data_IF_384837736847
#
_entry.id   IF_384837736847
#
_cell.length_a   1.000
_cell.length_b   1.000
_cell.length_c   1.000
_cell.angle_alpha   90.00
_cell.angle_beta   90.00
_cell.angle_gamma   90.00
#
_symmetry.space_group_name_H-M   'P 1'
#
loop_
_entity.id
_entity.type
_entity.pdbx_description
1 polymer ?
#
# COMPACT_ATOMS: atom_id res chain seq x y z
N UNK A 1 -13.15 -8.70 15.44
CA UNK A 1 -11.86 -7.83 16.21
C UNK A 1 -10.47 -8.07 15.53
N UNK A 2 -9.59 -7.36 15.24
CA UNK A 2 -8.24 -7.32 15.09
C UNK A 2 -7.29 -7.66 15.88
N UNK A 3 -6.46 -8.87 15.84
CA UNK A 3 -5.54 -10.27 16.96
C UNK A 3 -4.42 -8.53 16.86
N UNK A 4 -4.11 -8.03 18.03
CA UNK A 4 -2.70 -7.44 18.18
C UNK A 4 -1.62 -8.18 18.09
N UNK A 5 -0.64 -7.85 17.48
CA UNK A 5 0.55 -8.27 17.27
C UNK A 5 1.73 -7.73 18.58
N UNK A 6 2.02 -8.79 19.37
CA UNK A 6 2.66 -8.16 20.67
C UNK A 6 4.47 -7.49 20.47
N UNK A 7 4.51 -6.87 20.69
CA UNK A 7 6.08 -6.04 20.37
C UNK A 7 6.07 -5.50 22.24
N UNK A 8 7.55 -5.43 22.28
CA UNK A 8 7.59 -4.76 23.60
C UNK A 8 8.30 -3.06 23.59
N UNK A 9 8.02 -3.13 22.05
CA UNK A 9 7.80 -1.30 21.72
C UNK A 9 7.43 -1.37 20.70
N UNK A 10 6.13 -0.71 20.65
CA UNK A 10 5.67 -1.50 18.93
C UNK A 10 5.62 -0.42 18.49
N UNK A 11 6.04 1.02 18.43
CA UNK A 11 5.86 2.48 18.18
C UNK A 11 7.40 2.12 17.42
N UNK A 12 8.35 2.31 18.22
CA UNK A 12 9.80 2.05 17.52
C UNK A 12 9.98 0.53 16.51
N UNK A 13 9.52 -0.15 16.80
CA UNK A 13 9.57 -1.25 15.75
C UNK A 13 9.08 -1.08 14.87
N UNK A 14 7.42 -0.28 14.90
CA UNK A 14 6.63 -0.05 13.71
C UNK A 14 7.43 0.87 12.64
N UNK A 15 8.10 1.82 13.46
CA UNK A 15 8.79 2.78 12.63
C UNK A 15 10.44 2.12 12.16
N UNK A 16 11.15 1.42 12.60
CA UNK A 16 12.24 0.48 12.18
C UNK A 16 11.66 -0.41 10.88
N UNK A 17 10.88 -1.13 11.26
CA UNK A 17 10.24 -1.75 10.20
C UNK A 17 10.04 -0.80 8.93
N UNK A 18 8.96 0.52 8.74
CA UNK A 18 8.93 0.94 7.83
C UNK A 18 10.38 1.38 7.01
N UNK A 19 11.30 2.25 8.02
CA UNK A 19 12.24 2.13 7.65
C UNK A 19 12.88 1.49 6.55
N UNK A 20 12.89 0.34 7.76
CA UNK A 20 14.23 -0.93 6.53
C UNK A 20 13.06 -1.33 5.64
N UNK A 21 11.73 -1.35 5.11
CA UNK A 21 11.13 -1.39 4.12
C UNK A 21 11.77 -0.17 3.03
N UNK A 22 11.35 1.15 3.36
CA UNK A 22 11.84 2.46 2.67
C UNK A 22 13.82 1.85 2.13
N UNK A 23 13.83 1.70 3.24
CA UNK A 23 15.62 0.89 2.66
C UNK A 23 15.86 0.13 0.99
N UNK A 24 15.11 -1.10 1.88
CA UNK A 24 15.20 -2.44 0.50
C UNK A 24 14.45 -1.70 -0.90
N UNK A 25 13.70 -1.04 -0.45
CA UNK A 25 12.78 -0.19 -1.84
C UNK A 25 13.70 0.57 -2.38
N UNK A 26 14.58 1.59 -1.73
CA UNK A 26 15.20 2.26 -2.09
C UNK A 26 16.60 1.50 -2.89
N UNK A 27 17.20 0.65 -2.26
CA UNK A 27 17.99 -0.39 -3.06
C UNK A 27 17.94 -0.94 -4.44
N UNK A 28 16.52 -1.72 -4.27
CA UNK A 28 16.19 -2.44 -5.23
C UNK A 28 15.99 -1.08 -6.39
N UNK A 29 15.13 0.05 -6.23
CA UNK A 29 15.16 0.58 -7.45
C UNK A 29 16.73 1.37 -7.63
N UNK A 30 17.73 1.88 -6.89
CA UNK A 30 19.36 2.09 -7.26
C UNK A 30 19.48 0.85 -7.90
N UNK A 31 19.80 -0.51 -7.78
CA UNK A 31 20.19 -1.55 -8.22
C UNK A 31 19.50 -1.50 -9.93
N UNK A 32 18.01 -1.41 -10.06
CA UNK A 32 17.11 -1.12 -10.91
C UNK A 32 17.76 0.24 -12.04
N UNK A 33 18.01 1.05 -11.55
CA UNK A 33 18.66 2.54 -12.46
C UNK A 33 20.15 2.33 -12.97
N UNK A 34 21.06 0.96 -11.77
CA UNK A 34 22.27 1.01 -12.54
C UNK A 34 22.26 -0.13 -13.28
N UNK A 35 21.60 -0.98 -13.24
CA UNK A 35 21.56 -2.10 -14.22
C UNK A 35 20.40 -1.62 -15.94
N UNK A 36 19.86 0.34 -16.21
CA UNK A 36 19.84 0.34 -17.34
C UNK A 36 18.53 -0.44 -17.66
N UNK A 37 18.23 -1.21 -17.33
CA UNK A 37 16.65 -1.76 -17.24
C UNK A 37 14.75 -0.98 -17.99
N UNK A 38 14.95 -0.86 -18.87
CA UNK A 38 13.84 -0.01 -19.49
C UNK A 38 12.55 0.04 -18.63
N UNK A 39 11.97 1.03 -18.50
CA UNK A 39 10.54 1.03 -17.84
C UNK A 39 9.20 1.13 -18.80
N UNK A 40 8.36 -0.09 -18.42
CA UNK A 40 8.27 -0.09 -16.37
C UNK A 40 8.77 -0.94 -16.11
N UNK A 41 9.28 -1.85 -16.60
CA UNK A 41 10.24 -3.21 -16.20
C UNK A 41 11.14 -3.26 -14.84
N UNK A 42 11.78 -1.90 -14.70
CA UNK A 42 12.08 -1.96 -13.28
C UNK A 42 11.46 -1.72 -12.00
N UNK A 43 10.50 -0.92 -11.20
CA UNK A 43 10.08 -0.61 -10.56
C UNK A 43 9.07 -2.11 -9.74
N UNK A 44 8.39 -2.69 -10.73
CA UNK A 44 8.13 -4.06 -10.16
C UNK A 44 9.13 -4.65 -9.35
N UNK A 45 10.72 -4.86 -10.35
CA UNK A 45 11.45 -6.00 -10.02
C UNK A 45 11.88 -5.60 -8.16
N UNK A 46 11.81 -4.38 -7.87
CA UNK A 46 12.09 -3.59 -6.68
C UNK A 46 11.28 -4.46 -5.74
N UNK A 47 10.05 -4.27 -5.98
CA UNK A 47 8.93 -5.09 -5.15
C UNK A 47 8.50 -6.51 -5.32
N UNK A 48 8.86 -7.55 -6.07
CA UNK A 48 8.61 -8.18 -6.06
C UNK A 48 9.74 -9.53 -5.42
N UNK A 49 10.90 -9.19 -4.47
CA UNK A 49 11.50 -10.07 -3.54
C UNK A 49 11.09 -9.70 -2.26
N UNK A 50 10.18 -8.38 -1.82
CA UNK A 50 9.75 -7.85 -0.59
C UNK A 50 8.63 -8.53 -0.88
N UNK A 51 7.35 -8.49 -1.63
CA UNK A 51 6.08 -9.69 -1.40
C UNK A 51 6.11 -10.69 -1.40
N UNK A 52 8.04 -11.67 -2.15
CA UNK A 52 7.90 -13.02 -1.77
C UNK A 52 8.65 -13.65 -0.38
N UNK A 53 8.99 -12.32 0.23
CA UNK A 53 9.54 -12.57 1.55
C UNK A 53 8.52 -12.41 2.50
N UNK A 54 7.29 -11.64 2.26
CA UNK A 54 6.11 -11.42 3.25
C UNK A 54 5.06 -12.71 3.12
N UNK A 55 5.15 -13.20 1.94
CA UNK A 55 3.92 -14.33 1.15
C UNK A 55 5.17 -15.34 1.91
N UNK A 56 6.11 -15.91 1.51
CA UNK A 56 6.96 -16.56 2.55
C UNK A 56 6.67 -16.75 3.91
N UNK A 57 7.29 -16.23 4.35
CA UNK A 57 6.78 -15.52 5.70
C UNK A 57 5.63 -15.63 6.33
N UNK A 58 4.46 -14.81 5.70
CA UNK A 58 3.14 -15.17 6.05
C UNK A 58 2.31 -16.74 5.99
N UNK A 59 3.13 -17.41 4.81
CA UNK A 59 3.16 -18.97 4.71
C UNK A 59 3.96 -19.90 5.91
N UNK A 60 4.36 -19.52 6.51
CA UNK A 60 5.41 -20.68 6.77
C UNK A 60 4.80 -20.15 8.46
N UNK A 61 4.47 -18.81 8.93
CA UNK A 61 4.04 -18.91 10.09
C UNK A 61 2.38 -18.95 10.72
N UNK A 62 1.81 -19.24 9.29
CA UNK A 62 0.23 -19.72 9.19
C UNK A 62 -0.14 -18.11 9.21
N UNK A 63 0.17 -17.35 9.19
CA UNK A 63 -0.07 -15.72 9.55
C UNK A 63 -1.64 -15.25 8.23
N UNK A 64 -1.69 -15.74 7.45
CA UNK A 64 -2.42 -15.06 6.08
C UNK A 64 -3.90 -14.75 6.99
N UNK A 65 -4.74 -15.47 7.79
CA UNK A 65 -6.03 -14.95 8.05
C UNK A 65 -5.99 -14.04 9.17
N UNK A 66 -4.49 -14.28 9.86
CA UNK A 66 -4.16 -12.96 10.83
C UNK A 66 -3.85 -11.83 10.68
N UNK A 67 -3.44 -11.75 9.15
CA UNK A 67 -3.30 -10.06 8.29
C UNK A 67 -4.40 -9.74 7.91
N UNK A 68 -5.34 -10.87 7.37
CA UNK A 68 -6.85 -9.89 7.24
C UNK A 68 -7.07 -10.61 5.66
N UNK A 69 -6.10 -11.79 5.35
CA UNK A 69 -6.80 -12.40 4.12
C UNK A 69 -7.30 -13.37 4.12
N UNK A 70 -8.70 -13.18 4.23
CA UNK A 70 -9.87 -13.83 4.95
C UNK A 70 -11.49 -13.01 4.34
N UNK A 71 -12.52 -13.46 4.05
CA UNK A 71 -13.72 -13.11 3.06
C UNK A 71 -13.74 -11.72 4.39
N UNK A 72 -14.44 -10.66 3.37
CA UNK A 72 -14.90 -9.59 4.31
C UNK A 72 -16.21 -9.35 4.92
N UNK A 73 -16.39 -8.87 6.11
CA UNK A 73 -17.70 -8.89 6.46
C UNK A 73 -18.32 -7.69 5.75
N UNK A 74 -19.38 -8.04 5.76
CA UNK A 74 -20.61 -6.94 5.39
C UNK A 74 -20.40 -5.96 6.08
N UNK A 75 -19.84 -4.47 5.82
CA UNK A 75 -19.80 -2.85 6.93
C UNK A 75 -20.25 -1.75 6.33
N UNK A 76 -20.46 -0.99 6.51
CA UNK A 76 -20.49 0.38 6.40
C UNK A 76 -19.70 1.05 5.16
N UNK A 77 -18.29 0.25 5.94
CA UNK A 77 -16.78 1.26 5.36
C UNK A 77 -16.61 0.71 4.06
N UNK A 78 -17.19 -1.22 4.05
CA UNK A 78 -16.78 -1.81 2.73
C UNK A 78 -17.85 -1.22 1.40
N UNK A 79 -19.34 -0.85 1.99
CA UNK A 79 -19.93 0.09 0.92
C UNK A 79 -19.46 1.30 0.46
N UNK A 80 -18.84 2.58 1.13
CA UNK A 80 -17.97 3.65 0.98
C UNK A 80 -17.65 3.42 -0.61
N UNK A 81 -16.27 2.33 0.25
CA UNK A 81 -15.11 1.42 -0.66
C UNK A 81 -15.78 1.74 -1.84
N UNK A 82 -16.60 0.65 -1.93
CA UNK A 82 -17.57 -0.08 -3.33
C UNK A 82 -17.71 1.19 -4.30
N UNK A 83 -18.53 2.24 -3.74
CA UNK A 83 -19.11 3.12 -4.13
C UNK A 83 -18.01 3.99 -4.92
N UNK A 84 -17.25 4.22 -4.19
CA UNK A 84 -16.01 5.03 -4.45
C UNK A 84 -15.15 4.22 -5.52
N UNK A 85 -15.07 3.46 -5.32
CA UNK A 85 -14.20 2.15 -6.47
C UNK A 85 -15.34 2.60 -7.85
N UNK A 86 -16.44 2.01 -7.58
CA UNK A 86 -17.34 2.94 -8.70
C UNK A 86 -17.28 3.82 -9.32
N UNK A 87 -17.26 5.32 -8.51
CA UNK A 87 -17.20 6.03 -9.07
C UNK A 87 -15.48 6.19 -9.49
N UNK A 88 -14.73 6.41 -8.94
CA UNK A 88 -13.27 6.42 -9.72
C UNK A 88 -13.05 5.85 -10.93
N UNK A 89 -13.83 4.58 -11.06
CA UNK A 89 -14.14 3.63 -12.54
C UNK A 89 -14.77 4.38 -13.13
N UNK A 90 -16.18 5.20 -13.09
CA UNK A 90 -16.60 5.70 -13.73
C UNK A 90 -15.81 7.04 -14.21
N UNK A 91 -15.27 7.78 -13.49
CA UNK A 91 -14.09 8.95 -13.74
C UNK A 91 -13.26 8.38 -14.84
N UNK A 92 -12.84 7.34 -14.77
CA UNK A 92 -11.72 6.89 -15.61
C UNK A 92 -12.46 6.36 -17.05
N UNK A 93 -13.30 5.63 -16.91
CA UNK A 93 -14.12 5.16 -18.17
C UNK A 93 -14.18 6.34 -19.01
N UNK A 94 -14.56 7.97 -18.35
CA UNK A 94 -14.41 9.07 -19.12
C UNK A 94 -13.13 9.47 -20.07
N UNK A 95 -11.94 9.14 -19.16
CA UNK A 95 -10.53 9.37 -19.86
C UNK A 95 -9.68 7.84 -20.50
N UNK A 96 -10.71 7.16 -20.54
CA UNK A 96 -9.91 5.38 -21.50
C UNK A 96 -9.44 5.52 -22.63
N UNK A 97 -10.20 6.52 -23.47
CA UNK A 97 -9.69 7.02 -24.96
C UNK A 97 -7.96 7.43 -25.38
N UNK A 98 -7.45 7.83 -23.74
CA UNK A 98 -6.40 8.46 -23.60
C UNK A 98 -5.38 7.53 -23.28
N UNK A 99 -5.66 6.15 -23.32
CA UNK A 99 -4.46 5.37 -22.29
C UNK A 99 -3.93 4.38 -23.48
N UNK A 100 -2.48 3.59 -23.13
CA UNK A 100 -1.73 3.51 -23.33
C UNK A 100 -1.82 1.42 -23.42
N UNK A 101 -3.13 0.92 -24.06
CA UNK A 101 -3.25 -0.21 -23.56
C UNK A 101 -2.24 -1.43 -23.35
N UNK A 102 -1.19 -1.00 -24.37
CA UNK A 102 -0.12 -1.98 -24.16
C UNK A 102 0.80 -1.83 -23.31
N UNK A 103 0.49 -1.01 -22.32
CA UNK A 103 1.37 -0.56 -21.22
C UNK A 103 0.71 -0.86 -19.93
N UNK A 104 -0.63 -1.05 -19.83
CA UNK A 104 -1.67 -1.34 -19.44
C UNK A 104 -1.68 -2.44 -18.51
N UNK A 105 -1.40 -3.83 -18.77
CA UNK A 105 -0.78 -5.12 -17.87
C UNK A 105 0.40 -4.80 -17.30
N UNK A 106 1.34 -4.45 -17.52
CA UNK A 106 2.47 -4.16 -16.75
C UNK A 106 2.39 -2.90 -15.45
N UNK A 107 1.70 -1.81 -16.19
CA UNK A 107 0.81 -1.34 -14.98
C UNK A 107 0.23 -1.65 -14.08
N UNK A 108 -1.07 -2.63 -14.26
CA UNK A 108 -1.96 -3.45 -13.54
C UNK A 108 -0.90 -4.64 -12.30
N UNK A 109 -0.01 -5.23 -13.34
CA UNK A 109 1.14 -6.11 -12.62
C UNK A 109 1.65 -5.63 -11.20
N UNK A 110 2.59 -4.63 -11.87
CA UNK A 110 3.23 -3.28 -10.70
C UNK A 110 2.15 -3.13 -9.25
N UNK A 111 0.91 -2.54 -9.76
CA UNK A 111 0.61 -1.77 -8.41
C UNK A 111 -0.55 -2.75 -8.22
N UNK A 112 -0.55 -4.29 -8.65
CA UNK A 112 -0.67 -5.58 -7.70
C UNK A 112 0.71 -6.11 -6.53
N UNK A 113 1.78 -5.50 -7.34
CA UNK A 113 2.99 -5.93 -6.26
C UNK A 113 2.74 -4.82 -4.73
N UNK A 114 2.47 -3.75 -5.12
CA UNK A 114 2.84 -2.40 -4.06
C UNK A 114 1.69 -2.54 -3.13
N UNK A 115 0.29 -2.54 -4.13
CA UNK A 115 -0.72 -2.82 -2.90
C UNK A 115 -0.61 -4.05 -2.02
N UNK A 116 0.04 -5.60 -3.01
CA UNK A 116 0.17 -6.60 -1.82
C UNK A 116 1.07 -5.76 -0.79
N UNK A 117 2.09 -5.42 -1.24
CA UNK A 117 3.44 -5.37 -0.07
C UNK A 117 2.98 -4.23 1.44
N UNK A 118 2.45 -3.03 0.50
CA UNK A 118 1.88 -2.29 1.54
C UNK A 118 0.92 -2.15 2.46
N UNK A 119 -0.20 -2.94 1.57
CA UNK A 119 -1.72 -3.27 2.45
C UNK A 119 -1.18 -4.61 3.61
N UNK A 120 -0.45 -5.78 3.23
CA UNK A 120 -0.01 -6.15 4.33
C UNK A 120 1.11 -5.48 5.50
N UNK A 121 1.82 -4.78 4.59
CA UNK A 121 2.64 -4.33 5.89
C UNK A 121 2.12 -3.43 6.61
N UNK A 122 1.59 -2.41 6.01
CA UNK A 122 1.05 -0.97 7.26
C UNK A 122 -0.32 -1.68 7.57
N UNK A 123 -1.69 -2.17 7.34
CA UNK A 123 -2.79 -2.79 8.12
C UNK A 123 -2.74 -4.46 8.36
N UNK A 124 -1.69 -4.91 8.02
CA UNK A 124 -1.52 -6.35 8.40
C UNK A 124 -0.40 -6.73 9.58
N UNK A 125 0.58 -5.59 9.73
CA UNK A 125 1.97 -5.78 10.14
C UNK A 125 1.80 -4.42 11.50
N UNK A 126 1.88 -2.99 10.96
CA UNK A 126 2.27 -2.13 11.05
C UNK A 126 0.84 -1.89 12.17
N UNK A 127 -0.24 -1.58 11.70
CA UNK A 127 -1.42 -1.08 12.19
C UNK A 127 -1.87 -2.03 13.45
N UNK A 128 -1.57 -3.74 13.09
CA UNK A 128 -2.07 -4.92 14.69
C UNK A 128 -0.90 -4.67 15.79
N UNK A 129 0.20 -3.93 15.39
CA UNK A 129 1.69 -4.15 16.02
C UNK A 129 1.18 -2.76 17.31
N UNK A 130 0.27 -1.42 16.62
CA UNK A 130 0.42 -0.37 17.35
C UNK A 130 -1.11 -0.39 18.31
N UNK A 131 -2.03 -1.84 17.94
CA UNK A 131 -3.39 -1.65 18.48
C UNK A 131 -3.27 -1.66 20.14
N UNK A 132 -2.18 -2.60 20.96
CA UNK A 132 -2.02 -2.29 21.99
C UNK A 132 -2.36 -0.52 22.82
N UNK A 133 -1.84 0.38 21.92
CA UNK A 133 -2.20 1.68 22.09
C UNK A 133 -3.41 1.93 22.52
N UNK A 134 -4.33 1.44 21.78
CA UNK A 134 -6.00 1.40 21.50
C UNK A 134 -6.02 1.80 19.64
N UNK A 135 -7.41 1.45 19.97
CA UNK A 135 -7.84 1.46 18.41
C UNK A 135 -7.09 2.71 17.85
N UNK A 136 -8.11 4.10 18.03
CA UNK A 136 -7.70 5.31 17.95
C UNK A 136 -6.54 6.26 17.47
N UNK A 137 -5.21 5.38 18.70
CA UNK A 137 -4.27 5.62 18.59
C UNK A 137 -3.42 5.08 17.41
N UNK A 138 -3.61 3.83 17.17
CA UNK A 138 -3.46 2.80 16.15
C UNK A 138 -3.67 3.31 14.55
N UNK A 139 -4.64 3.46 14.60
CA UNK A 139 -5.41 3.80 13.54
C UNK A 139 -4.37 5.24 12.90
N UNK A 140 -4.50 6.44 13.71
CA UNK A 140 -3.70 7.35 13.04
C UNK A 140 -2.00 7.17 13.42
N UNK A 141 -1.81 6.65 14.19
CA UNK A 141 -0.21 6.59 13.91
C UNK A 141 0.22 5.70 12.75
N UNK A 142 -0.29 4.79 12.39
CA UNK A 142 -0.14 3.80 10.93
C UNK A 142 -0.40 4.79 9.56
N UNK A 143 -1.18 5.59 9.49
CA UNK A 143 -1.71 6.18 8.67
C UNK A 143 -0.31 7.24 8.47
N UNK A 144 -0.38 7.77 9.77
CA UNK A 144 0.69 9.09 9.81
C UNK A 144 2.33 8.35 9.13
N UNK A 145 2.74 6.77 9.68
CA UNK A 145 3.95 6.28 9.71
C UNK A 145 3.72 5.76 7.84
N UNK A 146 2.43 5.31 7.40
CA UNK A 146 2.47 5.21 6.16
C UNK A 146 2.62 6.59 4.79
N UNK A 147 2.16 7.43 5.39
CA UNK A 147 2.00 8.79 4.59
C UNK A 147 3.50 9.52 4.83
N UNK A 148 3.95 9.81 5.61
CA UNK A 148 5.28 9.80 5.34
C UNK A 148 6.18 9.27 4.97
N UNK A 149 6.19 7.71 4.70
CA UNK A 149 7.02 7.07 4.18
C UNK A 149 7.09 7.30 2.23
N UNK A 150 5.97 8.12 2.02
CA UNK A 150 5.72 8.63 0.72
C UNK A 150 7.22 9.49 0.42
N UNK A 151 7.98 10.68 1.76
CA UNK A 151 8.38 11.28 1.96
C UNK A 151 9.99 11.00 1.08
N UNK A 152 10.17 9.54 1.35
CA UNK A 152 11.35 8.77 0.33
C UNK A 152 11.69 9.86 -1.47
N UNK A 153 10.28 9.82 -1.86
CA UNK A 153 10.18 10.49 -3.21
C UNK A 153 10.90 11.69 -3.87
N UNK A 154 11.23 12.43 -2.27
CA UNK A 154 11.76 13.62 -2.12
C UNK A 154 13.07 13.26 -2.05
N UNK A 155 13.63 12.30 -1.66
CA UNK A 155 15.23 12.49 -0.84
C UNK A 155 15.15 11.47 -1.79
N UNK A 156 14.47 10.29 -2.87
CA UNK A 156 15.39 9.99 -3.54
C UNK A 156 15.70 10.67 -5.09
N UNK A 157 14.81 11.85 -5.18
CA UNK A 157 14.49 13.29 -6.38
C UNK A 157 13.96 12.70 -7.14
N UNK A 158 12.78 12.17 -7.12
CA UNK A 158 11.42 11.47 -7.83
C UNK A 158 10.68 12.53 -7.85
N UNK A 159 10.39 13.36 -7.24
CA UNK A 159 9.45 14.42 -6.84
C UNK A 159 10.09 15.63 -6.17
N UNK A 160 9.11 16.50 -6.66
CA UNK A 160 9.56 17.74 -5.88
C UNK A 160 9.37 17.56 -4.47
N UNK A 161 9.71 19.15 -3.84
CA UNK A 161 8.80 19.00 -2.45
C UNK A 161 7.38 19.37 -2.27
N UNK A 162 6.75 20.19 -3.08
CA UNK A 162 5.43 20.41 -3.31
C UNK A 162 4.90 19.36 -3.47
N UNK A 163 4.91 18.34 -4.69
CA UNK A 163 4.83 17.47 -5.14
C UNK A 163 4.50 16.41 -4.66
N UNK A 164 5.54 15.95 -3.32
CA UNK A 164 5.80 15.17 -2.35
C UNK A 164 4.98 15.40 -1.40
N UNK A 165 4.84 16.68 -0.96
CA UNK A 165 3.86 17.22 0.09
C UNK A 165 2.21 16.48 -0.31
N UNK A 166 1.64 16.77 -1.63
CA UNK A 166 0.57 16.10 -2.23
C UNK A 166 0.08 15.51 -1.88
N UNK A 167 1.05 14.72 -2.18
CA UNK A 167 1.56 12.71 -2.00
C UNK A 167 1.22 12.43 -0.45
N UNK A 168 2.24 13.25 0.60
CA UNK A 168 1.70 12.65 1.71
C UNK A 168 0.87 12.69 2.29
N UNK A 169 0.26 13.79 1.92
CA UNK A 169 -1.40 14.40 2.68
C UNK A 169 -1.84 13.32 1.77
N UNK A 170 -2.14 13.09 0.55
CA UNK A 170 -3.48 11.95 0.13
C UNK A 170 -2.80 11.02 0.66
N UNK A 171 -1.36 10.32 0.68
CA UNK A 171 -1.28 8.92 1.41
C UNK A 171 -1.32 8.55 2.70
N UNK A 172 -1.76 9.78 3.43
CA UNK A 172 -2.54 9.76 5.09
C UNK A 172 -3.51 9.43 4.66
N UNK A 173 -4.06 10.40 3.98
CA UNK A 173 -5.76 10.26 3.77
C UNK A 173 -6.09 8.90 3.29
N UNK A 174 -5.65 8.42 2.73
CA UNK A 174 -5.61 6.77 1.97
C UNK A 174 -5.24 5.90 3.51
N UNK A 175 -4.58 6.44 4.23
CA UNK A 175 -3.74 5.11 5.17
C UNK A 175 -5.24 5.35 6.30
N UNK A 176 -5.83 6.64 6.52
CA UNK A 176 -6.96 6.71 7.69
C UNK A 176 -8.11 5.98 6.76
N UNK A 177 -8.88 6.19 5.59
CA UNK A 177 -9.56 5.87 5.13
C UNK A 177 -9.25 3.98 4.77
N UNK A 178 -8.45 3.84 4.52
CA UNK A 178 -7.66 1.97 4.63
C UNK A 178 -8.16 1.15 6.05
N UNK A 179 -7.46 1.71 6.80
CA UNK A 179 -7.15 1.42 8.23
C UNK A 179 -9.00 0.93 8.85
N UNK A 180 -9.39 2.33 8.78
CA UNK A 180 -11.28 2.31 8.67
C UNK A 180 -11.71 0.76 8.04
N UNK A 181 -11.81 1.19 6.78
CA UNK A 181 -12.38 -0.49 5.70
C UNK A 181 -12.09 -1.44 6.54
N UNK A 182 -10.17 -1.69 6.72
CA UNK A 182 -9.75 -2.94 6.96
C UNK A 182 -10.55 -3.33 8.85
N UNK A 183 -10.38 -2.23 9.66
CA UNK A 183 -11.44 -2.54 10.45
C UNK A 183 -12.81 -3.23 10.50
N UNK A 184 -13.07 -2.19 9.98
CA UNK A 184 -14.56 -2.80 9.42
C UNK A 184 -15.06 -3.92 8.92
N UNK A 185 -14.51 -4.57 7.90
CA UNK A 185 -14.30 -5.71 6.82
C UNK A 185 -13.98 -6.90 7.84
N UNK A 186 -12.81 -6.17 8.72
CA UNK A 186 -11.75 -7.63 9.27
C UNK A 186 -10.71 -8.06 7.98
N UNK A 187 -11.00 -7.31 6.55
CA UNK A 187 -10.40 -8.25 5.71
C UNK A 187 -8.98 -7.19 4.64
N UNK A 188 -8.68 -7.15 4.41
CA UNK A 188 -7.20 -6.81 3.73
C UNK A 188 -8.19 -6.44 1.63
N UNK A 189 -9.03 -7.35 1.72
CA UNK A 189 -9.10 -7.88 0.01
C UNK A 189 -9.75 -6.25 -0.65
N UNK A 190 -10.73 -5.90 0.23
CA UNK A 190 -11.33 -4.29 -0.14
C UNK A 190 -10.65 -3.40 -0.74
N UNK A 191 -9.12 -2.95 0.38
CA UNK A 191 -8.50 -2.08 0.51
C UNK A 191 -7.09 -2.23 -0.73
N UNK A 192 -6.41 -3.31 -1.18
CA UNK A 192 -5.15 -3.86 -1.45
C UNK A 192 -6.28 -4.00 -3.20
N UNK A 193 -7.88 -4.41 -3.51
CA UNK A 193 -8.14 -4.45 -4.63
C UNK A 193 -8.06 -2.72 -5.39
N UNK A 194 -8.63 -1.71 -4.43
CA UNK A 194 -9.28 -0.88 -4.43
C UNK A 194 -7.78 -0.33 -4.64
N UNK A 195 -6.67 -0.09 -3.58
CA UNK A 195 -5.35 0.46 -3.67
C UNK A 195 -5.19 0.55 -4.98
N UNK A 196 -5.14 -1.30 -5.41
CA UNK A 196 -4.16 -1.35 -7.08
C UNK A 196 -5.16 -0.77 -8.55
N UNK A 197 -6.27 -1.12 -8.36
CA UNK A 197 -7.23 -0.38 -9.34
C UNK A 197 -6.69 1.24 -9.12
N UNK A 198 -6.65 2.03 -7.86
CA UNK A 198 -6.63 3.45 -8.17
C UNK A 198 -5.28 3.38 -8.75
N UNK A 199 -3.65 3.03 -7.87
CA UNK A 199 -2.97 3.30 -8.40
C UNK A 199 -2.45 2.94 -10.23
N UNK A 200 -3.29 1.91 -10.65
CA UNK A 200 -3.19 1.46 -12.20
C UNK A 200 -3.67 2.88 -13.05
N UNK A 201 -4.79 2.88 -12.53
CA UNK A 201 -5.84 3.73 -13.20
C UNK A 201 -5.05 5.10 -13.33
N UNK A 202 -4.11 5.71 -12.10
CA UNK A 202 -3.16 6.74 -12.02
C UNK A 202 -2.15 6.48 -12.61
N UNK A 203 -1.36 5.69 -12.80
CA UNK A 203 -0.43 5.15 -13.72
C UNK A 203 -0.54 5.15 -15.50
N UNK A 204 -1.45 4.54 -15.90
CA UNK A 204 -2.47 4.14 -17.09
C UNK A 204 -3.24 5.68 -17.81
N UNK A 205 -2.93 6.37 -17.36
CA UNK A 205 -3.20 8.17 -17.33
C UNK A 205 -2.47 8.83 -17.82
N UNK A 206 -1.56 9.03 -17.36
CA UNK A 206 -0.23 9.65 -16.94
C UNK A 206 0.71 9.66 -18.38
N UNK A 207 0.52 9.75 -19.68
CA UNK A 207 1.55 9.12 -20.79
C UNK A 207 1.35 10.34 -21.59
#
# INVERSE_FOLDING_TARGET
>A
MLTPIRARHPLLLSVGLTLGLLLAVALAGTAVYMLHLPLPTPVPLAFVPIALALAIWARRSHQWNELGYRRPRPGRYAMIAAGTIVLVLAITAWNIGSWHWDTVPGWLAFTLLVAFVEETFFRGIVLRMLLPYGWTPAWILSSVVFGLGHGINLIAGYQTAFTTLIQVCFALAWGLFAAAVYADTGSIWPVFVFHALFDAIQLAGVH
#
